data_IF_160151919658
#
_entry.id   IF_160151919658
#
_cell.length_a   1.000
_cell.length_b   1.000
_cell.length_c   1.000
_cell.angle_alpha   90.00
_cell.angle_beta   90.00
_cell.angle_gamma   90.00
#
_symmetry.space_group_name_H-M   'P 1'
#
loop_
_entity.id
_entity.type
_entity.pdbx_description
1 polymer ?
#
# COMPACT_ATOMS: atom_id res chain seq x y z
N UNK A 1 -30.10 37.58 -44.83
CA UNK A 1 -28.36 36.89 -44.14
C UNK A 1 -28.27 37.35 -42.91
N UNK A 2 -28.29 36.69 -41.63
CA UNK A 2 -28.05 37.11 -40.53
C UNK A 2 -26.63 37.15 -40.40
N UNK A 3 -26.11 38.53 -40.50
CA UNK A 3 -24.64 39.04 -39.74
C UNK A 3 -24.94 38.20 -38.67
N UNK A 4 -23.70 36.80 -38.65
CA UNK A 4 -23.09 36.82 -36.99
C UNK A 4 -21.87 37.99 -36.87
N UNK A 5 -22.23 38.40 -35.50
CA UNK A 5 -21.44 39.49 -34.78
C UNK A 5 -20.20 38.51 -34.84
N UNK A 6 -19.14 39.62 -34.49
CA UNK A 6 -17.57 39.00 -34.63
C UNK A 6 -17.47 38.51 -33.14
N UNK A 7 -18.17 38.95 -31.86
CA UNK A 7 -18.67 38.16 -30.56
C UNK A 7 -19.28 37.26 -30.65
N UNK A 8 -20.21 36.84 -31.28
CA UNK A 8 -20.55 35.45 -31.59
C UNK A 8 -19.79 34.77 -32.53
N UNK A 9 -19.03 35.33 -33.31
CA UNK A 9 -17.72 34.04 -33.80
C UNK A 9 -16.76 33.25 -32.73
N UNK A 10 -16.45 34.88 -31.86
CA UNK A 10 -15.32 34.20 -30.64
C UNK A 10 -16.02 33.31 -29.76
N UNK A 11 -17.50 33.48 -29.60
CA UNK A 11 -17.93 32.73 -28.40
C UNK A 11 -18.15 31.39 -29.23
N UNK A 12 -17.99 30.97 -30.25
CA UNK A 12 -18.57 29.50 -30.66
C UNK A 12 -16.82 29.26 -30.85
N UNK A 13 -15.89 29.91 -30.80
CA UNK A 13 -14.74 29.08 -31.11
C UNK A 13 -13.94 29.05 -29.49
N UNK A 14 -14.36 29.82 -28.72
CA UNK A 14 -14.82 29.03 -27.13
C UNK A 14 -15.26 27.96 -27.02
N UNK A 15 -16.18 28.22 -26.98
CA UNK A 15 -17.52 26.58 -27.08
C UNK A 15 -16.76 25.71 -27.96
N UNK A 16 -15.89 25.45 -29.26
CA UNK A 16 -15.67 24.63 -29.46
C UNK A 16 -14.07 23.72 -28.70
N UNK A 17 -13.33 24.93 -28.57
CA UNK A 17 -12.08 24.84 -27.87
C UNK A 17 -12.43 23.93 -26.77
N UNK A 18 -13.20 24.55 -25.56
CA UNK A 18 -13.43 23.93 -24.57
C UNK A 18 -14.17 22.33 -24.98
N UNK A 19 -15.30 22.38 -25.49
CA UNK A 19 -15.98 20.68 -26.30
C UNK A 19 -14.45 19.94 -26.41
N UNK A 20 -13.46 20.30 -27.40
CA UNK A 20 -11.93 19.57 -27.66
C UNK A 20 -11.26 19.51 -26.37
N UNK A 21 -11.24 20.01 -25.49
CA UNK A 21 -10.69 19.87 -24.39
C UNK A 21 -11.20 18.98 -23.47
N UNK A 22 -12.72 18.95 -23.17
CA UNK A 22 -13.37 17.79 -22.54
C UNK A 22 -13.19 16.92 -23.44
N UNK A 23 -13.41 16.63 -24.07
CA UNK A 23 -13.22 15.56 -25.05
C UNK A 23 -11.80 14.69 -25.05
N UNK A 24 -10.48 15.45 -24.71
CA UNK A 24 -9.38 15.21 -25.13
C UNK A 24 -8.79 15.03 -23.16
N UNK A 25 -9.74 15.05 -22.14
CA UNK A 25 -9.83 14.55 -20.80
C UNK A 25 -9.98 13.18 -20.61
N UNK A 26 -11.65 12.58 -21.18
CA UNK A 26 -11.40 11.06 -21.43
C UNK A 26 -10.78 10.43 -22.02
N UNK A 27 -9.34 10.22 -21.30
CA UNK A 27 -8.40 9.22 -21.86
C UNK A 27 -9.17 8.07 -20.88
N UNK A 28 -9.73 7.00 -21.42
CA UNK A 28 -10.25 5.82 -21.12
C UNK A 28 -9.05 5.38 -20.37
N UNK A 29 -9.36 5.15 -19.07
CA UNK A 29 -8.37 4.35 -18.13
C UNK A 29 -8.62 2.72 -18.47
N UNK A 30 -7.55 2.47 -19.59
CA UNK A 30 -7.56 1.46 -19.65
C UNK A 30 -6.87 0.62 -18.62
N UNK A 31 -7.54 -0.43 -18.21
CA UNK A 31 -7.36 -1.40 -17.66
C UNK A 31 -5.83 -1.47 -17.96
N UNK A 32 -4.61 -0.97 -17.25
CA UNK A 32 -3.43 -1.45 -17.52
C UNK A 32 -3.07 -2.89 -16.81
N UNK A 33 -3.48 -3.82 -17.85
CA UNK A 33 -3.24 -5.08 -17.21
C UNK A 33 -2.04 -5.36 -17.14
N UNK A 34 -1.13 -5.69 -15.92
CA UNK A 34 0.19 -5.84 -15.52
C UNK A 34 0.60 -7.16 -16.99
N UNK A 35 1.43 -7.11 -17.46
CA UNK A 35 2.31 -7.78 -18.64
C UNK A 35 2.49 -9.07 -17.61
N UNK A 36 1.30 -10.16 -18.46
CA UNK A 36 1.64 -11.28 -17.49
C UNK A 36 2.80 -12.03 -17.53
N UNK A 37 3.55 -11.80 -18.48
CA UNK A 37 4.56 -12.36 -18.57
C UNK A 37 5.43 -11.56 -17.24
N UNK A 38 5.90 -10.65 -16.88
CA UNK A 38 7.22 -10.47 -15.59
C UNK A 38 7.35 -10.98 -14.67
N UNK A 39 6.02 -11.30 -13.87
CA UNK A 39 6.20 -12.13 -13.24
C UNK A 39 6.46 -14.16 -13.33
N UNK A 40 5.66 -14.54 -14.28
CA UNK A 40 6.39 -15.84 -15.19
C UNK A 40 7.93 -15.85 -15.66
N UNK A 41 8.25 -15.05 -16.04
CA UNK A 41 9.42 -14.54 -16.33
C UNK A 41 10.78 -14.84 -15.03
N UNK A 42 9.88 -14.70 -14.01
CA UNK A 42 11.00 -14.58 -12.33
C UNK A 42 10.69 -15.96 -11.47
N UNK A 43 9.83 -16.31 -11.65
CA UNK A 43 9.21 -17.18 -11.17
C UNK A 43 7.75 -17.91 -11.58
N UNK A 44 8.64 -19.56 -12.99
CA UNK A 44 7.60 -19.55 -13.51
C UNK A 44 6.70 -20.70 -13.12
N UNK A 45 6.85 -21.17 -12.21
CA UNK A 45 6.13 -21.86 -11.65
C UNK A 45 4.61 -21.54 -10.94
N UNK A 46 4.73 -20.08 -10.59
CA UNK A 46 3.55 -19.34 -10.45
C UNK A 46 2.06 -19.38 -10.88
N UNK A 47 2.20 -19.84 -12.29
CA UNK A 47 1.04 -19.98 -13.84
C UNK A 47 0.01 -21.36 -13.24
N UNK A 48 1.10 -21.74 -12.31
CA UNK A 48 0.52 -23.33 -11.76
C UNK A 48 -1.04 -22.83 -10.44
N UNK A 49 -0.84 -21.42 -9.94
CA UNK A 49 -1.11 -20.99 -8.67
C UNK A 49 -1.91 -19.98 -9.22
N UNK A 50 -2.88 -20.06 -10.16
CA UNK A 50 -3.49 -18.48 -10.88
C UNK A 50 -4.18 -17.26 -9.93
N UNK A 51 -4.59 -18.26 -8.57
CA UNK A 51 -4.82 -17.40 -7.73
C UNK A 51 -3.91 -16.50 -6.80
N UNK A 52 -2.65 -16.63 -6.30
CA UNK A 52 -1.56 -16.60 -6.15
C UNK A 52 -0.94 -15.69 -6.79
N UNK A 53 -0.66 -16.13 -8.34
CA UNK A 53 -0.34 -15.17 -9.20
C UNK A 53 -0.98 -13.45 -9.30
N UNK A 54 -2.38 -13.75 -9.20
CA UNK A 54 -2.94 -12.76 -9.18
C UNK A 54 -2.95 -11.62 -7.77
N UNK A 55 -2.44 -12.44 -6.49
CA UNK A 55 -2.61 -11.79 -5.74
C UNK A 55 -1.48 -10.72 -5.42
N UNK A 56 -0.14 -11.60 -6.12
CA UNK A 56 1.38 -10.56 -6.40
C UNK A 56 1.42 -10.20 -7.47
N UNK A 57 0.54 -9.81 -8.21
CA UNK A 57 0.48 -9.16 -9.54
C UNK A 57 -0.67 -8.04 -8.66
N UNK A 58 -2.01 -8.19 -8.09
CA UNK A 58 -2.67 -6.85 -7.54
C UNK A 58 -1.54 -6.17 -6.05
N UNK A 59 -0.60 -6.89 -5.38
CA UNK A 59 -0.48 -6.22 -4.29
C UNK A 59 1.49 -5.44 -4.79
N UNK A 60 1.58 -6.14 -6.06
CA UNK A 60 3.22 -5.72 -6.26
C UNK A 60 3.21 -4.69 -7.94
N UNK A 61 2.29 -5.10 -8.37
CA UNK A 61 1.41 -4.39 -9.54
C UNK A 61 1.74 -2.44 -9.55
N UNK A 62 1.09 -2.34 -8.82
CA UNK A 62 0.54 -0.85 -8.52
C UNK A 62 2.11 0.09 -7.59
N UNK A 63 3.06 -0.53 -7.48
CA UNK A 63 4.53 0.05 -7.47
C UNK A 63 5.00 0.01 -8.48
N UNK A 64 4.94 -0.93 -10.14
CA UNK A 64 5.37 -0.90 -11.13
C UNK A 64 4.25 -0.09 -11.95
N UNK A 65 3.41 0.36 -11.77
CA UNK A 65 2.92 1.74 -12.27
C UNK A 65 3.66 2.75 -12.06
N UNK A 66 4.67 3.65 -11.21
CA UNK A 66 5.33 4.25 -10.91
C UNK A 66 6.87 4.12 -11.29
N UNK A 67 6.94 3.24 -11.17
CA UNK A 67 8.84 2.66 -11.49
C UNK A 67 8.83 1.39 -12.59
N UNK A 68 8.98 1.58 -13.86
CA UNK A 68 9.50 0.79 -14.90
C UNK A 68 9.03 -0.76 -14.52
N UNK A 69 8.20 -1.59 -14.86
CA UNK A 69 8.29 -3.03 -15.35
C UNK A 69 8.91 -4.09 -14.89
N UNK A 70 9.41 -3.72 -13.93
CA UNK A 70 10.50 -4.78 -13.16
C UNK A 70 10.17 -5.03 -11.66
N UNK A 71 9.74 -6.48 -11.25
CA UNK A 71 9.87 -6.38 -9.92
C UNK A 71 11.55 -6.19 -9.35
N UNK A 72 11.52 -5.61 -8.04
CA UNK A 72 12.86 -5.56 -7.18
C UNK A 72 13.16 -7.22 -7.01
N UNK A 73 14.52 -6.96 -6.70
CA UNK A 73 15.47 -8.81 -6.18
C UNK A 73 14.42 -9.08 -4.82
N UNK A 74 14.32 -7.89 -4.08
CA UNK A 74 13.53 -8.42 -2.85
C UNK A 74 11.96 -9.11 -2.82
N UNK A 75 11.18 -8.19 -3.30
CA UNK A 75 10.00 -8.48 -3.84
C UNK A 75 9.98 -9.95 -4.67
N UNK A 76 10.52 -10.70 -5.38
CA UNK A 76 10.44 -11.58 -6.39
C UNK A 76 11.35 -12.54 -5.15
N UNK A 77 12.19 -12.70 -4.24
CA UNK A 77 12.60 -13.51 -3.32
C UNK A 77 11.33 -13.47 -2.12
N UNK A 78 10.73 -12.91 -1.93
CA UNK A 78 9.36 -12.68 -0.87
C UNK A 78 8.23 -13.37 -1.47
N UNK A 79 8.18 -13.15 -2.76
CA UNK A 79 7.15 -13.74 -3.61
C UNK A 79 7.47 -15.88 -3.63
N UNK A 80 8.89 -15.81 -3.54
CA UNK A 80 9.48 -17.11 -3.60
C UNK A 80 9.05 -17.64 -2.16
N UNK A 81 8.94 -16.86 -1.25
CA UNK A 81 8.94 -17.16 0.09
C UNK A 81 6.84 -17.91 0.05
N UNK A 82 6.36 -16.46 -0.39
CA UNK A 82 5.17 -16.70 -0.44
C UNK A 82 4.55 -17.95 -1.01
N UNK A 83 5.12 -18.43 -2.12
CA UNK A 83 4.62 -19.51 -3.21
C UNK A 83 4.99 -20.77 -2.27
N UNK A 84 6.29 -20.90 -1.50
CA UNK A 84 6.79 -22.06 -0.77
C UNK A 84 5.98 -22.24 -0.25
N UNK A 85 5.35 -20.70 0.81
CA UNK A 85 4.01 -21.50 1.97
C UNK A 85 3.01 -21.93 1.53
N UNK A 86 2.71 -21.60 0.39
CA UNK A 86 1.31 -21.49 -0.42
C UNK A 86 1.12 -23.10 -0.92
N UNK A 87 2.47 -23.73 -1.12
CA UNK A 87 2.47 -25.27 -1.00
C UNK A 87 2.36 -25.91 -0.60
N UNK A 88 3.28 -26.00 0.34
CA UNK A 88 2.86 -26.69 1.46
C UNK A 88 2.03 -26.19 2.83
N UNK A 89 0.72 -25.38 2.73
CA UNK A 89 -0.30 -25.23 3.88
C UNK A 89 -1.28 -25.24 2.83
N UNK A 90 -1.80 -26.31 2.52
CA UNK A 90 -3.36 -26.75 1.66
C UNK A 90 -4.55 -25.73 2.12
N UNK A 91 -4.59 -25.25 3.63
CA UNK A 91 -5.28 -24.35 3.98
C UNK A 91 -5.72 -23.21 3.46
N UNK A 92 -4.57 -22.53 2.94
CA UNK A 92 -3.95 -21.61 2.26
C UNK A 92 -5.02 -21.32 1.10
N UNK A 93 -5.31 -22.31 0.25
CA UNK A 93 -5.89 -22.40 -0.90
C UNK A 93 -7.35 -22.17 -0.90
N UNK A 94 -7.66 -22.69 0.18
CA UNK A 94 -9.38 -22.45 0.05
C UNK A 94 -9.74 -21.01 0.88
N UNK A 95 -8.77 -19.96 1.30
CA UNK A 95 -8.37 -18.67 1.61
C UNK A 95 -9.31 -17.69 0.77
N UNK A 96 -10.25 -17.12 0.89
CA UNK A 96 -10.43 -15.83 0.03
C UNK A 96 -9.08 -15.33 -0.35
N UNK A 97 -9.57 -14.24 -1.56
CA UNK A 97 -8.70 -13.37 -2.24
C UNK A 97 -7.95 -12.79 -1.48
N UNK A 98 -8.89 -12.34 -0.89
CA UNK A 98 -9.11 -10.91 0.13
C UNK A 98 -7.40 -11.34 1.51
N UNK A 99 -8.31 -12.60 2.03
CA UNK A 99 -6.96 -13.04 2.77
C UNK A 99 -5.91 -13.27 2.42
N UNK A 100 -5.59 -13.75 1.34
CA UNK A 100 -4.39 -13.97 0.63
C UNK A 100 -3.21 -12.91 0.60
N UNK A 101 -4.07 -11.57 -0.09
CA UNK A 101 -3.51 -10.47 -0.27
C UNK A 101 -2.70 -10.20 1.54
N UNK A 102 -3.46 -10.26 2.25
CA UNK A 102 -3.42 -9.46 3.50
C UNK A 102 -2.26 -11.01 3.35
N UNK A 103 -2.08 -11.79 3.83
CA UNK A 103 -0.93 -13.01 4.28
C UNK A 103 0.54 -12.73 2.87
N UNK A 104 0.06 -12.45 1.66
CA UNK A 104 1.18 -12.32 0.65
C UNK A 104 1.35 -10.86 0.92
N UNK A 105 1.09 -10.04 1.61
CA UNK A 105 1.42 -8.26 1.50
C UNK A 105 2.42 -8.09 2.41
N UNK A 106 3.97 -7.77 1.54
CA UNK A 106 5.06 -7.93 2.23
C UNK A 106 5.25 -6.55 2.92
N UNK A 107 4.47 -5.36 3.01
CA UNK A 107 4.50 -3.91 3.13
C UNK A 107 3.34 -3.33 4.46
N UNK A 108 3.72 -2.86 5.31
CA UNK A 108 2.93 -1.98 5.84
C UNK A 108 2.99 -0.64 4.97
N UNK A 109 1.53 -0.73 4.84
CA UNK A 109 1.29 0.43 3.76
C UNK A 109 1.34 0.75 2.43
N UNK A 110 1.01 1.56 1.85
CA UNK A 110 0.84 1.71 0.08
C UNK A 110 1.86 1.83 -0.78
N UNK A 111 3.20 2.20 0.29
CA UNK A 111 4.64 2.73 -0.63
C UNK A 111 6.12 2.12 0.61
N UNK A 112 5.97 1.44 1.10
CA UNK A 112 7.08 1.51 2.45
C UNK A 112 7.75 0.43 2.41
N UNK A 113 9.41 0.54 1.91
CA UNK A 113 10.65 0.05 1.80
C UNK A 113 10.66 -0.48 2.57
N UNK A 114 10.96 -2.24 2.95
CA UNK A 114 11.26 -3.18 4.09
C UNK A 114 12.29 -2.89 4.51
N UNK A 115 13.03 -2.37 5.28
CA UNK A 115 14.41 -2.51 5.76
C UNK A 115 14.56 -3.25 7.09
N UNK A 116 14.94 -4.63 6.28
CA UNK A 116 14.92 -5.81 7.18
C UNK A 116 15.69 -5.88 8.47
N UNK A 117 16.80 -5.10 7.77
CA UNK A 117 18.29 -4.78 9.44
C UNK A 117 17.30 -4.36 10.37
N UNK A 118 16.92 -2.99 9.76
CA UNK A 118 16.10 -2.29 11.18
C UNK A 118 14.97 -3.26 11.66
N UNK A 119 14.07 -3.87 10.78
CA UNK A 119 12.90 -4.75 11.15
C UNK A 119 13.59 -5.39 12.28
N UNK A 120 15.02 -6.23 12.02
CA UNK A 120 15.07 -7.31 12.88
C UNK A 120 16.31 -6.90 13.92
N UNK A 121 16.75 -5.92 14.21
CA UNK A 121 17.66 -4.98 14.62
C UNK A 121 17.22 -4.05 16.13
N UNK A 122 16.33 -3.42 15.29
CA UNK A 122 15.29 -2.67 16.32
C UNK A 122 13.75 -2.65 16.03
N UNK A 123 12.97 -2.68 15.64
CA UNK A 123 11.77 -3.04 16.02
C UNK A 123 11.03 -4.21 16.75
N UNK A 124 12.01 -5.72 16.17
CA UNK A 124 11.63 -6.71 17.12
C UNK A 124 11.85 -6.93 18.24
N UNK A 125 13.10 -6.19 18.49
CA UNK A 125 13.59 -5.54 20.75
C UNK A 125 12.42 -4.99 20.77
N UNK A 126 12.17 -3.56 20.14
CA UNK A 126 11.00 -2.39 21.21
C UNK A 126 9.98 -3.03 21.05
N UNK A 127 9.39 -3.75 20.11
CA UNK A 127 7.88 -4.59 20.14
C UNK A 127 7.89 -5.41 21.50
N UNK A 128 8.71 -6.08 21.45
CA UNK A 128 8.84 -7.17 22.46
C UNK A 128 8.85 -6.74 23.67
N UNK A 129 9.51 -5.54 23.78
CA UNK A 129 10.16 -4.63 24.97
C UNK A 129 8.78 -3.57 25.81
N UNK A 130 8.13 -3.49 24.62
CA UNK A 130 6.44 -3.11 24.52
C UNK A 130 5.61 -3.50 25.29
N UNK A 131 6.01 -5.16 24.60
CA UNK A 131 4.85 -6.54 24.66
C UNK A 131 5.21 -7.33 25.82
N UNK A 132 6.19 -6.79 26.78
CA UNK A 132 6.46 -7.72 27.51
C UNK A 132 5.80 -7.98 28.89
N UNK A 133 4.78 -7.41 29.41
CA UNK A 133 3.25 -7.72 29.88
C UNK A 133 2.44 -8.01 29.69
N UNK A 134 2.76 -8.12 28.33
CA UNK A 134 0.78 -8.87 27.52
C UNK A 134 0.23 -10.24 27.52
N UNK A 135 -0.83 -10.56 28.37
CA UNK A 135 -0.85 -11.72 28.50
C UNK A 135 -1.42 -12.33 27.25
N UNK A 136 -2.12 -11.62 26.41
CA UNK A 136 -2.59 -11.87 25.04
C UNK A 136 -2.13 -10.78 24.10
N UNK A 137 -3.11 -10.83 22.41
CA UNK A 137 -2.44 -10.70 21.61
C UNK A 137 -3.44 -8.71 21.08
N UNK A 138 -4.33 -8.41 22.30
CA UNK A 138 -5.12 -7.63 22.51
C UNK A 138 -4.13 -6.69 23.76
N UNK A 139 -3.58 -7.49 24.68
CA UNK A 139 -2.71 -6.55 25.72
C UNK A 139 -1.95 -6.27 24.76
N UNK A 140 -1.11 -6.80 24.09
CA UNK A 140 -0.23 -6.32 22.90
C UNK A 140 -0.24 -5.37 22.11
N UNK A 141 -1.64 -5.27 21.84
CA UNK A 141 -1.66 -4.18 20.58
C UNK A 141 -2.24 -3.00 21.58
N UNK A 142 -2.92 -2.89 21.96
CA UNK A 142 -3.06 -1.82 23.42
C UNK A 142 -1.87 -1.64 23.54
N UNK A 143 -0.99 -2.08 24.34
CA UNK A 143 0.24 -1.79 24.61
C UNK A 143 1.20 -0.79 23.82
N UNK A 144 1.11 -1.41 22.58
CA UNK A 144 1.74 -1.02 21.37
C UNK A 144 1.16 1.09 20.94
N UNK A 145 -0.42 0.40 20.96
CA UNK A 145 -0.89 1.38 20.08
C UNK A 145 -0.69 2.80 21.88
N UNK A 146 -0.69 2.58 22.87
CA UNK A 146 -0.58 3.55 23.38
C UNK A 146 0.97 4.05 23.93
N UNK A 147 2.10 3.47 23.72
CA UNK A 147 3.19 4.01 23.79
C UNK A 147 3.13 4.38 21.95
N UNK A 148 2.94 4.06 21.21
CA UNK A 148 2.32 5.16 20.38
C UNK A 148 2.36 6.23 20.13
N UNK A 149 1.00 6.50 20.87
CA UNK A 149 0.74 7.79 21.54
C UNK A 149 1.43 8.69 22.50
N UNK A 150 2.09 8.07 23.38
CA UNK A 150 2.98 8.57 23.94
C UNK A 150 4.31 8.72 23.48
N UNK A 151 4.45 8.13 22.49
CA UNK A 151 6.12 8.68 21.57
C UNK A 151 5.87 9.73 20.79
N UNK A 152 4.73 9.38 19.86
CA UNK A 152 4.09 10.35 18.64
C UNK A 152 3.47 11.74 18.90
N UNK A 153 4.33 12.89 18.30
CA UNK A 153 3.40 14.47 18.16
C UNK A 153 2.71 14.26 16.71
N UNK A 154 1.55 14.68 16.79
CA UNK A 154 0.64 15.26 15.91
C UNK A 154 0.91 16.09 14.86
N UNK A 155 1.56 16.10 13.95
CA UNK A 155 2.34 17.09 12.83
C UNK A 155 1.41 17.28 11.86
N UNK A 156 1.07 18.23 11.41
CA UNK A 156 0.23 18.78 9.65
C UNK A 156 1.20 18.97 8.98
N UNK A 157 2.42 19.30 9.15
CA UNK A 157 3.78 19.76 8.67
C UNK A 157 4.55 18.98 8.81
N UNK A 158 4.59 17.97 8.08
CA UNK A 158 5.28 16.93 7.93
C UNK A 158 5.90 16.45 6.53
N UNK A 159 7.05 16.60 5.95
CA UNK A 159 7.33 16.04 4.78
C UNK A 159 8.88 15.00 4.96
N UNK A 160 8.42 14.40 5.58
CA UNK A 160 9.57 12.86 6.03
C UNK A 160 8.98 11.72 5.30
N UNK A 161 10.39 10.76 4.78
CA UNK A 161 10.12 9.56 3.61
C UNK A 161 9.07 8.88 4.60
N UNK A 162 7.90 8.21 4.21
CA UNK A 162 6.85 7.12 4.84
C UNK A 162 7.62 5.70 4.81
N UNK A 163 8.47 5.82 5.74
CA UNK A 163 8.72 4.23 6.11
C UNK A 163 9.10 4.49 8.04
N UNK A 164 8.59 3.34 8.51
CA UNK A 164 9.26 2.95 10.20
C UNK A 164 9.90 3.49 10.36
N UNK A 165 11.00 3.46 9.74
CA UNK A 165 12.22 3.67 10.29
C UNK A 165 12.36 5.18 10.25
N UNK A 166 11.78 5.99 9.42
CA UNK A 166 11.97 7.21 9.52
C UNK A 166 11.07 7.96 10.94
N UNK A 167 9.79 7.31 10.86
CA UNK A 167 9.04 7.47 11.29
C UNK A 167 9.08 7.88 12.98
N UNK A 168 9.85 6.49 13.75
CA UNK A 168 10.46 6.22 14.60
C UNK A 168 11.51 7.04 14.50
N UNK A 169 12.13 7.51 13.99
CA UNK A 169 13.54 8.31 14.31
C UNK A 169 12.78 9.87 14.88
N UNK A 170 11.57 10.29 13.78
CA UNK A 170 11.46 12.26 13.87
C UNK A 170 9.90 12.10 14.97
N UNK A 171 9.15 10.60 15.25
CA UNK A 171 8.31 10.76 16.40
C UNK A 171 7.15 11.81 16.34
N UNK A 172 6.91 12.08 14.75
CA UNK A 172 5.45 12.93 14.59
C UNK A 172 5.21 12.37 13.45
N UNK A 173 4.03 12.91 12.95
CA UNK A 173 2.84 13.08 11.78
C UNK A 173 1.62 12.97 11.96
N UNK A 174 0.93 12.49 10.91
CA UNK A 174 -0.59 12.35 11.21
C UNK A 174 -0.70 11.34 11.11
N UNK A 175 -2.42 10.90 10.99
CA UNK A 175 -3.14 9.67 10.88
C UNK A 175 -2.40 8.19 10.18
N UNK A 176 -1.53 8.69 8.95
CA UNK A 176 -0.71 7.56 8.37
C UNK A 176 0.30 7.01 8.90
N UNK A 177 1.05 8.29 9.52
CA UNK A 177 2.59 7.49 10.38
C UNK A 177 2.13 6.15 11.96
N UNK A 178 0.93 7.15 12.63
CA UNK A 178 0.83 6.66 13.92
C UNK A 178 0.53 5.08 13.47
N UNK A 179 -0.48 4.90 12.24
CA UNK A 179 -1.05 3.76 11.39
C UNK A 179 0.14 2.62 11.66
N UNK A 180 1.01 3.76 10.41
CA UNK A 180 2.25 2.76 9.99
C UNK A 180 3.17 2.11 11.08
N UNK A 181 3.40 2.90 11.94
CA UNK A 181 4.50 2.92 12.93
C UNK A 181 3.02 1.67 13.76
N UNK A 182 2.36 1.59 14.45
CA UNK A 182 1.15 0.64 15.21
C UNK A 182 1.27 -0.60 14.38
N UNK A 183 1.44 -0.99 13.01
CA UNK A 183 1.04 -1.83 12.17
C UNK A 183 2.86 -2.65 12.34
N UNK A 184 3.63 -1.76 12.30
CA UNK A 184 5.22 -2.35 11.91
C UNK A 184 5.19 -3.05 13.28
N UNK A 185 5.29 -2.25 14.50
CA UNK A 185 5.63 -2.71 15.81
C UNK A 185 4.23 -3.92 16.27
N UNK A 186 3.34 -3.98 15.61
CA UNK A 186 1.92 -5.30 15.84
C UNK A 186 2.78 -6.52 14.86
N UNK A 187 3.77 -6.47 13.36
CA UNK A 187 4.09 -7.56 12.67
C UNK A 187 5.59 -8.32 13.58
N UNK A 188 6.67 -7.45 14.21
CA UNK A 188 7.31 -7.66 14.88
C UNK A 188 7.25 -8.68 16.29
N UNK A 189 6.23 -8.45 16.45
CA UNK A 189 5.64 -9.75 17.73
C UNK A 189 4.71 -10.47 17.05
N UNK A 190 4.51 -11.12 15.84
CA UNK A 190 3.84 -11.69 14.99
C UNK A 190 2.41 -11.60 15.15
N UNK A 191 1.92 -10.43 15.20
CA UNK A 191 0.20 -9.73 15.37
C UNK A 191 0.35 -9.36 13.80
N UNK A 192 -0.95 -10.07 12.86
CA UNK A 192 -1.10 -9.77 11.82
C UNK A 192 -1.62 -8.75 11.85
N UNK A 193 -1.56 -7.02 11.05
CA UNK A 193 -2.20 -5.46 10.70
C UNK A 193 -1.63 -5.58 9.64
N UNK A 194 -2.91 -4.15 9.12
CA UNK A 194 -3.07 -3.84 7.95
C UNK A 194 -3.03 -2.50 7.91
N UNK A 195 -2.91 -1.66 7.32
CA UNK A 195 -3.65 -0.06 6.73
C UNK A 195 -4.99 0.04 6.40
N UNK A 196 -5.78 0.60 7.16
CA UNK A 196 -7.69 0.58 6.44
C UNK A 196 -7.25 2.55 6.58
N UNK A 197 -7.58 3.00 5.27
CA UNK A 197 -8.04 4.32 5.21
C UNK A 197 -9.80 4.41 5.09
N UNK A 198 -10.26 5.77 5.77
CA UNK A 198 -11.45 6.21 5.45
C UNK A 198 -11.06 8.01 4.88
N UNK A 199 -11.37 8.32 4.15
CA UNK A 199 -11.73 9.93 3.68
C UNK A 199 -13.17 9.75 4.87
N UNK A 200 -13.22 11.11 5.74
CA UNK A 200 -13.82 11.28 6.67
C UNK A 200 -14.88 12.33 5.56
N UNK A 201 -16.14 11.66 5.18
CA UNK A 201 -16.70 12.20 4.71
C UNK A 201 -17.42 13.72 5.31
N UNK A 202 -16.97 15.09 5.42
CA UNK A 202 -17.30 16.01 6.08
C UNK A 202 -18.53 16.53 5.35
N UNK A 203 -19.54 15.59 5.78
CA UNK A 203 -20.65 15.93 5.55
C UNK A 203 -20.55 17.88 6.42
N UNK A 204 -20.30 18.71 5.52
CA UNK A 204 -20.81 20.10 6.12
C UNK A 204 -22.42 20.19 6.78
N UNK A 205 -22.92 20.28 7.87
CA UNK A 205 -24.48 20.56 8.07
C UNK A 205 -24.44 21.71 7.96
#
# INVERSE_FOLDING_TARGET
MKKISLIGLLVIIVLISLLVLISGCAKKIEEVVPPEDILEGNIPEITNYPKLEQVFVDLYSSVALFSSDKFSKEEIDFMKVGLKIYKEKPKLKEYPIEVLHYLMSRYCGREAFYDAEFFDQTLIPLAKEITVEAEDDLAAIKAIHEWVNDNMVYDYVIYIEFTPKNILREKRGVCEEYATLIIALSKAVGIPARTVGSSKLIISG
#
